data_IF_152477240800
#
_entry.id   IF_152477240800
#
_cell.length_a   1.000
_cell.length_b   1.000
_cell.length_c   1.000
_cell.angle_alpha   90.00
_cell.angle_beta   90.00
_cell.angle_gamma   90.00
#
_symmetry.space_group_name_H-M   'P 1'
#
loop_
_entity.id
_entity.type
_entity.pdbx_description
1 polymer ?
#
# COMPACT_ATOMS: atom_id res chain seq x y z
N UNK A 1 -9.33 -0.52 -4.50
CA UNK A 1 -8.82 -0.13 -5.89
C UNK A 1 -7.28 -1.91 -5.81
N UNK A 2 -6.78 -2.33 -5.18
CA UNK A 2 -5.83 -3.38 -4.87
C UNK A 2 -6.71 -4.69 -4.74
N UNK A 3 -7.99 -4.61 -3.83
CA UNK A 3 -9.15 -5.55 -3.99
C UNK A 3 -9.52 -5.56 -5.06
N UNK A 4 -10.18 -4.87 -6.31
CA UNK A 4 -10.51 -5.16 -7.36
C UNK A 4 -9.53 -5.78 -8.55
N UNK A 5 -7.88 -4.97 -8.26
CA UNK A 5 -6.74 -5.71 -9.34
C UNK A 5 -6.49 -6.99 -8.67
N UNK A 6 -6.57 -7.70 -7.11
CA UNK A 6 -6.93 -9.18 -6.80
C UNK A 6 -7.70 -9.93 -8.04
N UNK A 7 -9.53 -9.32 -7.94
CA UNK A 7 -9.93 -10.20 -8.95
C UNK A 7 -10.16 -10.00 -9.98
N UNK A 8 -9.22 -9.38 -10.54
CA UNK A 8 -9.33 -9.45 -12.37
C UNK A 8 -7.45 -10.41 -12.05
N UNK A 9 -6.54 -10.70 -11.42
CA UNK A 9 -5.84 -11.30 -11.78
C UNK A 9 -6.13 -13.15 -11.50
N UNK A 10 -6.71 -12.95 -10.44
CA UNK A 10 -7.85 -14.42 -9.92
C UNK A 10 -8.47 -14.75 -9.90
N UNK A 11 -9.46 -14.06 -10.96
CA UNK A 11 -10.81 -14.35 -11.16
C UNK A 11 -11.79 -14.27 -9.85
N UNK A 12 -10.97 -14.05 -8.54
CA UNK A 12 -12.23 -14.25 -7.83
C UNK A 12 -11.59 -13.54 -6.60
N UNK A 13 -12.58 -12.94 -5.68
CA UNK A 13 -12.07 -11.97 -4.63
C UNK A 13 -10.93 -13.09 -3.49
N UNK A 14 -10.25 -12.92 -3.29
CA UNK A 14 -9.19 -13.18 -2.25
C UNK A 14 -9.34 -12.98 -0.83
N UNK A 15 -9.26 -13.93 0.10
CA UNK A 15 -9.83 -13.88 1.25
C UNK A 15 -9.10 -12.60 2.34
N UNK A 16 -10.16 -12.19 3.08
CA UNK A 16 -9.61 -10.48 3.77
C UNK A 16 -8.01 -10.77 3.89
N UNK A 17 -7.56 -11.61 4.63
CA UNK A 17 -6.32 -11.97 5.24
C UNK A 17 -5.25 -12.46 4.34
N UNK A 18 -5.60 -12.83 2.98
CA UNK A 18 -4.73 -13.04 2.22
C UNK A 18 -4.25 -11.42 1.09
N UNK A 19 -5.72 -11.10 1.06
CA UNK A 19 -5.61 -9.88 0.24
C UNK A 19 -4.76 -8.46 1.25
N UNK A 20 -5.18 -8.49 2.54
CA UNK A 20 -4.48 -7.74 3.51
C UNK A 20 -3.20 -7.95 3.40
N UNK A 21 -2.64 -8.82 4.07
CA UNK A 21 -1.21 -9.22 4.49
C UNK A 21 0.00 -9.54 3.44
N UNK A 22 -1.09 -10.27 2.22
CA UNK A 22 0.12 -10.67 1.12
C UNK A 22 -0.35 -10.09 -0.23
N UNK A 23 -1.26 -10.01 -0.87
CA UNK A 23 -1.15 -9.15 -2.08
C UNK A 23 -0.88 -7.28 -2.05
N UNK A 24 -2.34 -6.93 -1.25
CA UNK A 24 -1.37 -5.93 -1.79
C UNK A 24 -0.15 -5.03 -0.96
N UNK A 25 0.75 -5.76 0.30
CA UNK A 25 2.19 -5.68 0.44
C UNK A 25 2.83 -5.98 0.01
N UNK A 26 2.74 -6.99 -1.21
CA UNK A 26 4.18 -7.31 -2.20
C UNK A 26 3.50 -6.23 -3.73
N UNK A 27 2.39 -5.99 -3.97
CA UNK A 27 2.21 -5.04 -4.80
C UNK A 27 2.64 -3.79 -4.60
N UNK A 28 2.29 -2.73 -3.25
CA UNK A 28 2.70 -1.72 -2.80
C UNK A 28 4.28 -1.90 -2.59
N UNK A 29 4.97 -2.31 -2.35
CA UNK A 29 6.17 -3.07 -1.21
C UNK A 29 6.97 -2.60 -3.05
N UNK A 30 6.33 -3.55 -3.84
CA UNK A 30 7.21 -3.60 -5.43
C UNK A 30 6.87 -2.07 -5.86
N UNK A 31 6.04 -1.26 -6.15
CA UNK A 31 5.41 0.04 -6.41
C UNK A 31 7.03 0.77 -5.31
N UNK A 32 6.61 1.02 -4.27
CA UNK A 32 7.48 1.46 -3.28
C UNK A 32 9.07 1.79 -3.50
N UNK A 33 9.39 0.25 -3.80
CA UNK A 33 10.93 -0.19 -4.90
C UNK A 33 11.23 0.68 -5.74
N UNK A 34 10.49 0.08 -6.38
CA UNK A 34 11.02 1.09 -8.11
C UNK A 34 10.88 2.53 -8.04
N UNK A 35 9.89 3.30 -7.09
CA UNK A 35 9.79 4.65 -7.03
C UNK A 35 11.42 5.09 -6.29
N UNK A 36 11.71 4.26 -4.99
CA UNK A 36 12.84 4.13 -4.83
C UNK A 36 14.33 4.32 -5.65
N UNK A 37 14.43 3.21 -6.69
CA UNK A 37 14.84 3.14 -7.78
C UNK A 37 15.35 4.48 -8.77
N UNK A 38 13.91 4.53 -8.78
CA UNK A 38 13.86 6.17 -9.65
C UNK A 38 14.28 7.34 -9.15
N UNK A 39 14.16 7.56 -8.00
CA UNK A 39 14.22 8.42 -6.78
C UNK A 39 15.47 8.67 -6.34
N UNK A 40 16.22 7.17 -6.53
CA UNK A 40 17.29 7.21 -5.70
C UNK A 40 17.39 7.37 -4.49
N UNK A 41 16.29 7.75 -3.65
CA UNK A 41 15.96 8.50 -1.95
C UNK A 41 15.46 6.86 -1.41
N UNK A 42 15.85 5.90 -0.38
CA UNK A 42 15.48 5.16 0.32
C UNK A 42 13.77 5.91 1.45
N UNK A 43 14.31 6.71 1.92
CA UNK A 43 12.84 7.51 2.26
C UNK A 43 11.92 7.65 1.45
N UNK A 44 11.60 7.88 0.28
CA UNK A 44 10.88 7.53 -0.81
C UNK A 44 9.78 6.31 -0.73
N UNK A 45 10.29 5.22 -0.18
CA UNK A 45 9.68 3.93 0.29
C UNK A 45 8.10 4.54 1.47
N UNK A 46 8.67 4.70 2.24
CA UNK A 46 7.47 5.37 3.12
C UNK A 46 6.80 6.66 2.98
N UNK A 47 6.93 7.41 1.96
CA UNK A 47 6.15 8.18 1.30
C UNK A 47 5.28 7.68 0.55
N UNK A 48 5.88 6.05 -0.60
CA UNK A 48 5.12 5.85 -1.87
C UNK A 48 4.17 4.97 -0.94
N UNK A 49 4.26 4.06 0.33
CA UNK A 49 3.33 3.17 1.22
C UNK A 49 2.26 3.86 1.41
N UNK A 50 2.50 5.22 2.36
CA UNK A 50 1.62 5.86 3.45
C UNK A 50 0.72 6.49 1.96
N UNK A 51 1.10 7.32 1.34
CA UNK A 51 0.25 8.06 -0.24
C UNK A 51 -0.81 6.77 -0.64
N UNK A 52 -0.09 5.34 -0.90
CA UNK A 52 -1.05 4.26 -1.62
C UNK A 52 -2.06 3.61 -1.37
N UNK A 53 -1.72 3.75 0.14
CA UNK A 53 -2.64 3.24 1.61
C UNK A 53 -3.47 4.36 1.76
N UNK A 54 -3.39 6.09 1.85
CA UNK A 54 -4.10 6.83 2.05
C UNK A 54 -5.12 6.64 0.50
N UNK A 55 -4.52 6.19 -0.36
CA UNK A 55 -5.48 6.83 -1.49
C UNK A 55 -5.84 5.27 -1.92
N UNK A 56 -5.81 4.15 -1.94
CA UNK A 56 -6.85 2.87 -1.73
C UNK A 56 -8.15 3.15 -1.01
N UNK A 57 -7.61 3.25 0.75
CA UNK A 57 -8.02 3.76 1.60
C UNK A 57 -9.64 4.80 1.36
N UNK A 58 -9.18 5.86 0.34
CA UNK A 58 -9.90 7.07 0.34
C UNK A 58 -11.11 6.22 -0.79
N UNK A 59 -10.46 5.72 -1.83
CA UNK A 59 -11.02 4.87 -2.40
C UNK A 59 -12.29 4.22 -2.44
N UNK A 60 -11.75 3.24 -1.36
CA UNK A 60 -12.77 1.97 -1.03
C UNK A 60 -13.58 3.08 -0.41
N UNK A 61 -13.58 3.66 0.86
CA UNK A 61 -14.75 4.37 1.51
C UNK A 61 -15.51 4.85 0.66
N UNK A 62 -15.46 5.68 -0.03
CA UNK A 62 -16.07 6.37 -1.28
C UNK A 62 -16.92 5.61 -2.08
N UNK A 63 -16.25 4.60 -2.26
CA UNK A 63 -16.73 3.47 -3.03
C UNK A 63 -18.17 2.62 -2.16
N UNK A 64 -17.72 1.96 -0.95
CA UNK A 64 -18.78 1.54 -0.13
C UNK A 64 -19.74 2.77 0.78
N UNK A 65 -19.58 3.96 0.64
CA UNK A 65 -20.35 5.04 1.43
C UNK A 65 -20.73 5.91 0.96
N UNK A 66 -20.54 5.68 -0.61
CA UNK A 66 -20.88 6.76 -1.56
C UNK A 66 -22.13 7.59 -0.92
N UNK A 67 -23.24 6.86 -0.99
CA UNK A 67 -24.55 7.13 -0.87
C UNK A 67 -25.05 7.31 1.16
N UNK A 68 -24.15 7.19 1.83
CA UNK A 68 -23.79 8.06 3.38
C UNK A 68 -23.34 9.17 2.93
N UNK A 69 -23.82 10.00 3.85
CA UNK A 69 -23.54 11.56 3.58
C UNK A 69 -22.38 11.44 4.15
N UNK A 70 -21.63 13.06 3.99
CA UNK A 70 -19.85 13.21 3.71
C UNK A 70 -19.71 12.80 5.72
N UNK A 71 -20.14 12.69 6.88
CA UNK A 71 -19.73 12.80 7.84
C UNK A 71 -19.49 11.03 8.21
N UNK A 72 -20.41 10.42 7.71
CA UNK A 72 -19.81 8.71 7.52
C UNK A 72 -18.51 8.21 6.64
N UNK A 73 -18.49 9.26 5.45
CA UNK A 73 -17.23 9.02 4.62
C UNK A 73 -16.00 9.27 5.58
N UNK A 74 -15.99 10.45 6.13
CA UNK A 74 -14.91 11.09 7.36
C UNK A 74 -14.53 9.97 8.22
N UNK A 75 -15.67 9.55 8.89
CA UNK A 75 -15.39 8.61 10.01
C UNK A 75 -14.56 7.33 9.70
N UNK A 76 -15.52 6.49 8.59
CA UNK A 76 -15.26 5.64 8.06
C UNK A 76 -13.26 5.82 7.27
N UNK A 77 -13.26 6.68 6.96
CA UNK A 77 -11.60 6.67 6.13
C UNK A 77 -10.53 6.82 7.62
N UNK A 78 -10.99 7.25 8.52
CA UNK A 78 -10.40 6.81 9.77
C UNK A 78 -10.10 5.72 10.28
N UNK A 79 -11.15 5.20 10.98
CA UNK A 79 -11.39 3.41 11.08
C UNK A 79 -10.51 2.65 9.79
N UNK A 80 -11.02 2.90 9.06
CA UNK A 80 -10.01 1.90 7.93
C UNK A 80 -8.60 1.84 7.57
N UNK A 81 -8.16 2.84 8.04
CA UNK A 81 -6.89 3.73 8.03
C UNK A 81 -6.25 3.18 9.08
N UNK A 82 -6.67 3.02 10.40
CA UNK A 82 -6.16 2.12 11.56
C UNK A 82 -6.22 0.57 11.08
N UNK A 83 -7.27 -0.01 10.66
CA UNK A 83 -7.27 -1.35 10.81
C UNK A 83 -6.39 -1.50 9.52
N UNK A 84 -5.71 -0.90 8.44
CA UNK A 84 -4.91 -1.24 7.43
C UNK A 84 -3.36 -1.14 8.31
N UNK A 85 -3.18 -0.20 9.35
CA UNK A 85 -2.07 0.67 10.11
C UNK A 85 -1.09 -0.60 10.37
N UNK A 86 -1.08 -1.94 10.56
CA UNK A 86 -0.41 -3.01 10.79
C UNK A 86 0.25 -3.53 9.71
N UNK A 87 -0.92 -3.68 8.48
CA UNK A 87 -0.05 -4.38 7.35
C UNK A 87 0.61 -3.38 6.50
N UNK A 88 0.37 -1.80 6.48
CA UNK A 88 0.68 -0.69 6.21
C UNK A 88 2.42 -0.73 6.61
N UNK A 89 2.52 -1.04 8.08
CA UNK A 89 3.66 -1.09 8.71
C UNK A 89 4.48 -2.29 8.18
N UNK A 90 4.44 -3.19 8.36
CA UNK A 90 4.63 -4.29 8.13
C UNK A 90 5.16 -4.08 6.15
N UNK A 91 4.86 -4.03 5.38
CA UNK A 91 4.99 -3.44 4.18
C UNK A 91 5.95 -2.52 4.00
N UNK A 92 6.23 -1.15 4.79
CA UNK A 92 7.19 -0.26 4.81
C UNK A 92 8.61 -0.76 5.75
N UNK A 93 8.79 -1.89 6.58
CA UNK A 93 9.39 -2.73 7.25
C UNK A 93 10.09 -3.27 5.78
N UNK A 94 9.77 -4.34 5.34
CA UNK A 94 9.95 -5.14 4.04
C UNK A 94 10.47 -4.12 2.78
N UNK A 95 9.76 -3.28 2.59
CA UNK A 95 10.20 -2.67 1.54
C UNK A 95 11.52 -1.82 1.60
N UNK A 96 11.87 -1.03 3.11
CA UNK A 96 13.09 -0.87 3.38
C UNK A 96 14.15 -1.52 3.41
N UNK A 97 13.89 -2.31 4.30
CA UNK A 97 15.21 -4.01 4.18
C UNK A 97 15.34 -4.17 2.77
N UNK A 98 14.59 -4.15 1.82
CA UNK A 98 15.17 -4.83 0.47
C UNK A 98 15.77 -3.37 0.14
N UNK A 99 15.15 -2.45 -0.06
CA UNK A 99 16.10 -0.87 -0.56
C UNK A 99 17.36 -0.57 -0.01
N UNK A 100 17.96 -0.93 1.00
CA UNK A 100 18.82 -1.06 2.01
C UNK A 100 19.55 -1.78 1.94
N UNK A 101 19.15 -2.98 1.05
CA UNK A 101 19.98 -4.02 1.00
C UNK A 101 21.49 -3.81 -0.31
N UNK A 102 22.58 -4.44 0.22
CA UNK A 102 24.12 -3.87 -0.59
C UNK A 102 24.07 -3.68 -2.02
N UNK A 103 23.17 -4.36 -2.02
CA UNK A 103 23.62 -4.98 -4.23
C UNK A 103 22.26 -3.85 -4.18
N UNK A 104 20.88 -3.23 -3.46
CA UNK A 104 20.47 -2.22 -4.13
C UNK A 104 21.18 -0.69 -3.82
N UNK A 105 21.64 -0.72 -2.80
CA UNK A 105 22.66 0.52 -2.80
C UNK A 105 23.72 0.74 -3.86
N UNK A 106 24.54 -0.41 -4.35
CA UNK A 106 25.93 -0.53 -5.31
C UNK A 106 25.16 -0.20 -6.38
N UNK A 107 24.14 -1.11 -7.09
CA UNK A 107 23.88 -0.86 -7.89
C UNK A 107 22.86 0.10 -8.49
N UNK A 108 21.87 0.58 -8.10
CA UNK A 108 20.92 2.08 -7.96
C UNK A 108 21.18 2.99 -7.45
N UNK A 109 22.50 2.86 -6.81
CA UNK A 109 23.19 4.16 -5.73
C UNK A 109 22.27 4.67 -4.84
N UNK A 110 21.07 4.01 -4.12
CA UNK A 110 20.10 4.61 -3.24
C UNK A 110 20.85 5.05 -2.03
N UNK A 111 19.97 6.28 -1.80
CA UNK A 111 20.93 7.24 -0.43
C UNK A 111 19.90 6.37 0.56
#
# INVERSE_FOLDING_TARGET
>A
MFRDMAFYMFGKPLDSFVQLFIFEPIVIGIIAILVAMITKKSWTVFVTIIALNIVDNFLLVNYQFSGAGIGTILVQNVVFFFEKFFSMFYEIIIAYIVVKLPFMHSKFKIA
#
